data_IF_900980460737
#
_entry.id   IF_900980460737
#
_cell.length_a   1.000
_cell.length_b   1.000
_cell.length_c   1.000
_cell.angle_alpha   90.00
_cell.angle_beta   90.00
_cell.angle_gamma   90.00
#
_symmetry.space_group_name_H-M   'P 1'
#
loop_
_entity.id
_entity.type
_entity.pdbx_description
1 polymer ?
#
# COMPACT_ATOMS: atom_id res chain seq x y z
N UNK A 1 -65.41 -51.67 -32.03
CA UNK A 1 -65.46 -50.96 -30.75
C UNK A 1 -64.21 -50.54 -30.67
N UNK A 2 -63.48 -49.58 -31.50
CA UNK A 2 -62.25 -49.28 -31.64
C UNK A 2 -62.08 -48.16 -30.29
N UNK A 3 -60.70 -48.66 -29.56
CA UNK A 3 -60.08 -47.66 -28.67
C UNK A 3 -59.33 -46.99 -28.83
N UNK A 4 -59.32 -45.57 -29.37
CA UNK A 4 -57.99 -44.58 -29.48
C UNK A 4 -57.69 -43.96 -28.31
N UNK A 5 -56.42 -44.64 -27.87
CA UNK A 5 -55.54 -43.59 -26.56
C UNK A 5 -55.13 -42.36 -27.32
N UNK A 6 -55.25 -41.74 -26.60
CA UNK A 6 -54.55 -40.34 -26.51
C UNK A 6 -53.60 -40.21 -25.49
N UNK A 7 -51.58 -40.39 -26.01
CA UNK A 7 -51.08 -40.35 -25.46
C UNK A 7 -50.65 -38.57 -25.52
N UNK A 8 -50.87 -38.17 -24.23
CA UNK A 8 -50.46 -36.86 -23.93
C UNK A 8 -48.73 -36.80 -23.39
N UNK A 9 -48.23 -36.14 -24.68
CA UNK A 9 -46.82 -35.71 -24.29
C UNK A 9 -46.67 -34.70 -22.89
N UNK A 10 -45.94 -34.38 -22.27
CA UNK A 10 -45.91 -34.18 -20.96
C UNK A 10 -43.95 -32.68 -21.13
N UNK A 11 -43.99 -31.76 -21.90
CA UNK A 11 -43.10 -31.21 -22.29
C UNK A 11 -42.92 -30.38 -20.99
N UNK A 12 -41.64 -30.73 -20.28
CA UNK A 12 -41.22 -30.29 -18.96
C UNK A 12 -39.89 -29.34 -19.59
N UNK A 13 -40.65 -28.04 -18.88
CA UNK A 13 -39.68 -26.85 -19.73
C UNK A 13 -38.59 -26.46 -18.47
N UNK A 14 -37.51 -27.34 -18.48
CA UNK A 14 -36.32 -26.79 -17.73
C UNK A 14 -36.60 -25.69 -17.53
N UNK A 15 -36.97 -24.15 -16.36
CA UNK A 15 -36.31 -23.13 -16.21
C UNK A 15 -35.36 -23.51 -15.65
N UNK A 16 -34.05 -22.83 -16.43
CA UNK A 16 -33.39 -22.30 -15.69
C UNK A 16 -33.21 -21.46 -14.78
N UNK A 17 -32.64 -21.31 -13.71
CA UNK A 17 -32.62 -19.83 -12.76
C UNK A 17 -31.32 -19.47 -13.02
N UNK A 18 -31.65 -18.15 -12.77
CA UNK A 18 -29.64 -17.28 -13.05
C UNK A 18 -29.02 -18.13 -12.24
N UNK A 19 -27.80 -18.99 -12.46
CA UNK A 19 -27.00 -18.99 -11.82
C UNK A 19 -26.11 -17.82 -11.02
N UNK A 20 -26.58 -17.53 -10.55
CA UNK A 20 -25.89 -16.85 -9.58
C UNK A 20 -23.91 -17.31 -9.60
N UNK A 21 -23.02 -17.02 -10.35
CA UNK A 21 -21.84 -17.23 -10.16
C UNK A 21 -21.19 -16.72 -8.58
N UNK A 22 -21.18 -17.52 -7.75
CA UNK A 22 -20.22 -17.38 -6.60
C UNK A 22 -19.35 -16.21 -6.82
N UNK A 23 -19.27 -14.94 -6.44
CA UNK A 23 -18.41 -13.89 -6.66
C UNK A 23 -17.40 -14.53 -5.60
N UNK A 24 -15.32 -14.21 -6.69
CA UNK A 24 -14.86 -14.76 -6.06
C UNK A 24 -14.29 -13.83 -4.62
N UNK A 25 -13.85 -14.85 -3.66
CA UNK A 25 -13.20 -14.40 -2.56
C UNK A 25 -11.73 -13.98 -2.61
N UNK A 26 -11.50 -12.69 -2.06
CA UNK A 26 -10.45 -11.85 -2.25
C UNK A 26 -9.67 -11.54 -1.15
N UNK A 27 -8.79 -11.82 -0.72
CA UNK A 27 -7.47 -11.21 0.85
C UNK A 27 -6.80 -10.79 0.19
N UNK A 28 -6.76 -9.30 1.05
CA UNK A 28 -5.57 -8.64 0.74
C UNK A 28 -4.83 -8.07 2.09
N UNK A 29 -3.68 -7.96 1.87
CA UNK A 29 -2.42 -7.78 3.06
C UNK A 29 -2.88 -6.21 3.90
N UNK A 30 -2.73 -4.82 3.06
CA UNK A 30 -2.91 -4.15 4.15
C UNK A 30 -3.92 -3.14 3.48
N UNK A 31 -4.49 -2.01 4.60
CA UNK A 31 -5.67 -1.49 3.59
C UNK A 31 -5.62 -0.54 2.83
N UNK A 32 -4.17 0.04 2.03
CA UNK A 32 -4.05 1.23 0.86
C UNK A 32 -4.29 0.10 -0.35
N UNK A 33 -3.47 -1.16 -0.05
CA UNK A 33 -3.78 -2.24 -1.34
C UNK A 33 -5.22 -2.96 -1.15
N UNK A 34 -6.15 -3.17 -0.18
CA UNK A 34 -7.00 -3.46 0.04
C UNK A 34 -8.29 -2.24 -0.31
N UNK A 35 -7.82 -1.01 -0.53
CA UNK A 35 -8.83 -0.10 -1.26
C UNK A 35 -8.42 0.00 -2.57
N UNK A 36 -7.83 -0.32 -3.54
CA UNK A 36 -7.69 -0.53 -4.99
C UNK A 36 -8.41 -1.76 -5.10
N UNK A 37 -8.43 -2.88 -4.37
CA UNK A 37 -8.71 -3.89 -4.90
C UNK A 37 -10.28 -4.04 -4.59
N UNK A 38 -10.90 -2.46 -3.79
CA UNK A 38 -12.37 -2.79 -3.48
C UNK A 38 -12.81 -1.84 -4.21
N UNK A 39 -11.99 -0.56 -4.81
CA UNK A 39 -12.20 -0.05 -6.05
C UNK A 39 -12.36 -0.94 -7.67
N UNK A 40 -12.07 -1.48 -7.92
CA UNK A 40 -11.86 -2.80 -8.54
C UNK A 40 -13.22 -3.25 -8.41
N UNK A 41 -13.47 -4.27 -7.43
CA UNK A 41 -14.65 -4.94 -7.10
C UNK A 41 -15.68 -4.13 -6.69
N UNK A 42 -15.86 -2.67 -7.10
CA UNK A 42 -17.25 -1.84 -6.72
C UNK A 42 -18.43 -2.53 -7.49
N UNK A 43 -19.32 -3.30 -6.48
CA UNK A 43 -20.74 -3.21 -6.81
C UNK A 43 -20.82 -5.01 -7.39
N UNK A 44 -19.65 -5.31 -7.00
CA UNK A 44 -19.34 -7.28 -7.31
C UNK A 44 -19.39 -7.96 -5.67
N UNK A 45 -18.03 -6.90 -5.34
CA UNK A 45 -18.07 -7.69 -3.49
C UNK A 45 -17.04 -6.66 -3.37
N UNK A 46 -16.74 -7.85 -1.99
CA UNK A 46 -15.34 -6.60 -1.49
C UNK A 46 -14.50 -7.97 -0.44
N UNK A 47 -12.90 -7.45 -0.91
CA UNK A 47 -12.04 -8.27 -0.01
C UNK A 47 -11.91 -7.90 1.45
N UNK A 48 -11.64 -8.97 1.76
CA UNK A 48 -11.42 -9.46 3.12
C UNK A 48 -9.68 -8.77 3.31
N UNK A 49 -9.67 -7.90 4.73
CA UNK A 49 -8.17 -7.34 5.01
C UNK A 49 -7.70 -8.65 6.15
N UNK A 50 -6.56 -8.52 6.11
CA UNK A 50 -5.57 -9.12 6.88
C UNK A 50 -5.34 -9.32 7.79
N UNK A 51 -4.21 -7.71 7.47
CA UNK A 51 -3.45 -6.60 8.34
C UNK A 51 -4.38 -5.95 9.10
N UNK A 52 -5.11 -5.80 10.11
CA UNK A 52 -5.89 -4.65 10.88
C UNK A 52 -5.02 -3.41 10.54
N UNK A 53 -6.31 -2.45 10.97
CA UNK A 53 -5.52 -0.92 10.68
C UNK A 53 -5.31 -0.67 11.80
N UNK A 54 -4.07 -0.16 12.18
CA UNK A 54 -3.33 0.61 13.39
C UNK A 54 -1.73 -0.39 13.48
N UNK A 55 -2.25 -2.03 12.89
CA UNK A 55 -1.13 -2.66 13.04
C UNK A 55 0.15 -2.24 12.10
N UNK A 56 1.57 -2.86 12.66
CA UNK A 56 2.29 -3.00 11.54
C UNK A 56 2.40 -3.88 10.14
N UNK A 57 2.75 -3.94 9.50
CA UNK A 57 2.71 -5.28 8.43
C UNK A 57 4.12 -5.79 8.83
N UNK A 58 5.19 -5.42 9.25
CA UNK A 58 6.44 -5.74 8.86
C UNK A 58 6.64 -7.36 10.11
N UNK A 59 5.51 -6.83 11.83
CA UNK A 59 5.55 -7.73 12.48
C UNK A 59 3.96 -8.04 12.91
N UNK A 60 3.17 -8.88 12.28
CA UNK A 60 1.64 -9.38 13.02
C UNK A 60 1.86 -10.74 13.34
N UNK A 61 0.88 -11.15 13.64
CA UNK A 61 0.06 -12.23 14.77
C UNK A 61 -1.44 -12.30 13.60
N UNK A 62 -1.58 -13.69 12.95
CA UNK A 62 -3.00 -13.43 12.24
C UNK A 62 -4.13 -14.27 13.35
N UNK A 63 -4.96 -13.55 13.06
CA UNK A 63 -6.01 -13.88 13.70
C UNK A 63 -7.18 -15.28 13.15
N UNK A 64 -7.59 -15.89 13.90
CA UNK A 64 -8.74 -17.25 13.82
C UNK A 64 -9.45 -16.80 12.07
N UNK A 65 -9.80 -15.36 12.28
CA UNK A 65 -11.18 -15.05 11.22
C UNK A 65 -9.69 -14.34 10.26
N UNK A 66 -9.17 -14.25 10.19
CA UNK A 66 -8.20 -13.89 9.16
C UNK A 66 -7.63 -15.13 8.19
N UNK A 67 -7.13 -16.06 9.45
CA UNK A 67 -6.39 -17.59 8.87
C UNK A 67 -7.77 -18.22 7.79
N UNK A 68 -9.00 -17.74 8.25
CA UNK A 68 -10.51 -18.23 7.73
C UNK A 68 -10.07 -17.62 6.43
N UNK A 69 -10.23 -16.44 6.21
CA UNK A 69 -10.40 -15.83 4.65
C UNK A 69 -9.06 -16.71 4.10
N UNK A 70 -8.18 -16.31 4.00
CA UNK A 70 -6.89 -16.67 3.14
C UNK A 70 -7.49 -18.33 2.92
N UNK A 71 -7.68 -19.42 3.98
CA UNK A 71 -8.06 -20.50 3.19
C UNK A 71 -9.04 -20.34 2.29
N UNK A 72 -10.38 -19.83 2.50
CA UNK A 72 -11.58 -19.59 1.30
C UNK A 72 -11.17 -18.68 0.75
N UNK A 73 -9.94 -18.17 0.48
CA UNK A 73 -9.38 -16.93 -0.85
C UNK A 73 -8.97 -17.80 -2.07
N UNK A 74 -10.32 -17.20 -3.45
CA UNK A 74 -9.49 -17.80 -4.73
C UNK A 74 -8.65 -17.17 -5.08
N UNK A 75 -8.38 -15.52 -4.77
CA UNK A 75 -6.93 -14.43 -5.26
C UNK A 75 -6.54 -14.04 -3.94
N UNK A 76 -5.45 -13.64 -3.81
CA UNK A 76 -4.52 -13.32 -2.61
C UNK A 76 -3.54 -11.63 -3.62
N UNK A 77 -3.84 -10.60 -2.91
CA UNK A 77 -3.42 -9.76 -3.33
C UNK A 77 -2.66 -8.93 -2.04
N UNK A 78 -1.24 -9.13 -2.33
CA UNK A 78 -0.21 -8.38 -0.92
C UNK A 78 0.91 -7.72 -1.70
N UNK A 79 1.47 -7.06 -1.12
CA UNK A 79 2.31 -6.17 -1.64
C UNK A 79 3.72 -6.99 -2.30
N UNK A 80 4.18 -8.00 -1.16
CA UNK A 80 4.74 -8.57 -1.54
C UNK A 80 5.94 -9.49 -0.25
N UNK A 81 6.79 -10.36 0.17
CA UNK A 81 7.19 -10.90 0.62
C UNK A 81 8.51 -9.44 1.59
N UNK A 82 8.65 -8.87 0.49
CA UNK A 82 9.77 -8.01 1.18
C UNK A 82 8.89 -7.09 2.30
N UNK A 83 7.59 -6.81 2.75
CA UNK A 83 6.95 -6.07 2.84
C UNK A 83 6.54 -7.26 4.41
N UNK A 84 6.02 -8.82 3.95
CA UNK A 84 5.69 -9.08 4.89
C UNK A 84 6.42 -10.32 4.75
N UNK A 85 7.33 -10.71 5.04
CA UNK A 85 7.90 -12.22 5.11
C UNK A 85 7.30 -13.15 5.75
N UNK A 86 6.72 -13.05 6.81
CA UNK A 86 5.75 -14.26 7.68
C UNK A 86 4.62 -14.38 6.91
N UNK A 87 4.34 -13.69 6.42
CA UNK A 87 2.60 -13.90 5.25
C UNK A 87 3.48 -15.08 4.25
N UNK A 88 4.50 -14.72 3.35
CA UNK A 88 4.49 -15.87 2.43
C UNK A 88 4.52 -17.42 3.21
N UNK A 89 5.20 -17.91 4.26
CA UNK A 89 4.85 -18.75 4.53
C UNK A 89 3.62 -19.49 4.98
N UNK A 90 2.92 -18.06 5.45
CA UNK A 90 1.13 -18.57 5.79
C UNK A 90 0.45 -18.47 4.80
N UNK A 91 1.11 -18.12 3.42
CA UNK A 91 -0.15 -18.29 2.04
C UNK A 91 -0.01 -19.62 1.39
N UNK A 92 1.83 -20.21 1.78
CA UNK A 92 1.53 -21.46 1.09
C UNK A 92 0.96 -22.57 1.32
N UNK A 93 0.84 -22.22 3.08
CA UNK A 93 0.13 -23.35 3.99
C UNK A 93 -1.41 -23.31 4.03
N UNK A 94 -1.99 -21.79 3.84
CA UNK A 94 -3.45 -22.09 4.25
C UNK A 94 -4.51 -21.93 2.94
N UNK A 95 -3.44 -20.37 1.77
CA UNK A 95 -4.24 -20.78 0.29
C UNK A 95 -3.80 -21.49 -0.54
N UNK A 96 -3.12 -22.58 -0.39
CA UNK A 96 -2.40 -23.25 -1.47
C UNK A 96 -3.18 -23.52 -2.91
N UNK A 97 -4.43 -23.31 -2.79
CA UNK A 97 -5.50 -23.37 -4.23
C UNK A 97 -5.24 -21.80 -5.04
N UNK A 98 -4.97 -20.75 -3.77
CA UNK A 98 -5.02 -19.39 -4.34
C UNK A 98 -4.43 -18.92 -5.65
N UNK A 99 -4.67 -18.17 -6.14
CA UNK A 99 -3.57 -17.08 -7.10
C UNK A 99 -3.12 -16.37 -5.76
N UNK A 100 -2.53 -16.57 -6.34
CA UNK A 100 -1.24 -15.41 -5.19
C UNK A 100 -0.47 -14.44 -6.67
N UNK A 101 -0.44 -13.05 -5.86
CA UNK A 101 -0.12 -12.19 -6.53
C UNK A 101 0.43 -11.00 -6.06
N UNK A 102 2.42 -11.09 -5.89
CA UNK A 102 3.00 -9.96 -4.98
C UNK A 102 3.03 -8.83 -6.48
N UNK A 103 2.11 -7.91 -5.64
CA UNK A 103 2.23 -6.86 -6.37
C UNK A 103 3.46 -6.34 -6.58
N UNK A 104 4.83 -5.85 -5.58
CA UNK A 104 5.48 -5.11 -6.01
C UNK A 104 6.28 -5.59 -7.28
N UNK A 105 6.48 -7.41 -7.40
CA UNK A 105 7.28 -7.74 -8.45
C UNK A 105 6.29 -8.32 -9.63
N UNK A 106 4.88 -7.70 -9.83
CA UNK A 106 3.85 -7.22 -11.59
C UNK A 106 5.07 -6.62 -12.01
N UNK A 107 5.08 -7.03 -13.31
CA UNK A 107 5.48 -6.43 -14.83
C UNK A 107 5.13 -4.68 -14.50
N UNK A 108 5.79 -3.60 -14.76
CA UNK A 108 5.43 -2.29 -14.71
C UNK A 108 5.70 -1.67 -13.39
N UNK A 109 5.22 -2.05 -11.97
CA UNK A 109 5.69 -1.59 -10.93
C UNK A 109 7.11 -0.95 -10.69
N UNK A 110 7.24 0.54 -10.03
CA UNK A 110 8.19 0.67 -10.17
C UNK A 110 8.73 0.13 -8.93
N UNK A 111 9.96 -0.07 -8.88
CA UNK A 111 10.72 -1.12 -7.75
C UNK A 111 11.76 0.27 -7.45
N UNK A 112 11.89 0.46 -6.01
CA UNK A 112 13.13 0.98 -5.62
C UNK A 112 14.21 0.46 -4.34
N UNK A 113 15.28 0.42 -4.53
CA UNK A 113 16.18 -0.11 -3.16
C UNK A 113 15.89 0.40 -2.25
N UNK A 114 16.69 -0.40 -1.16
CA UNK A 114 16.58 0.15 0.17
C UNK A 114 17.39 1.56 0.26
N UNK A 115 17.35 2.37 0.83
CA UNK A 115 18.26 3.70 1.28
C UNK A 115 19.23 2.89 2.40
N UNK A 116 20.35 3.18 1.94
CA UNK A 116 21.04 1.93 3.43
C UNK A 116 21.71 4.18 4.21
N UNK A 117 21.95 4.76 3.62
CA UNK A 117 22.75 5.87 4.80
C UNK A 117 20.86 6.61 4.87
N UNK A 118 21.48 7.14 6.22
CA UNK A 118 20.17 7.62 7.19
C UNK A 118 20.29 9.05 7.13
N UNK A 119 21.41 9.46 6.16
CA UNK A 119 20.75 11.32 5.10
C UNK A 119 20.75 10.73 4.06
N UNK A 120 19.67 11.30 3.30
CA UNK A 120 19.51 11.11 1.77
C UNK A 120 20.61 12.17 1.47
N UNK A 121 21.48 12.29 1.41
CA UNK A 121 23.10 13.43 0.06
C UNK A 121 22.45 12.96 -1.22
N UNK A 122 22.46 13.96 -1.80
CA UNK A 122 22.23 13.89 -3.01
C UNK A 122 23.29 13.28 -4.06
N UNK A 123 23.53 12.41 -4.03
CA UNK A 123 24.38 11.38 -4.29
C UNK A 123 24.90 11.40 -6.40
N UNK A 124 25.99 12.37 -6.35
CA UNK A 124 26.16 12.06 -8.17
C UNK A 124 26.79 10.23 -8.14
N UNK A 125 26.00 9.39 -8.93
CA UNK A 125 26.12 8.08 -8.94
C UNK A 125 27.44 8.43 -9.88
N UNK A 126 28.61 8.06 -9.34
CA UNK A 126 29.80 7.43 -9.80
C UNK A 126 30.68 6.80 -8.65
N UNK A 127 30.39 5.05 -9.00
CA UNK A 127 31.39 3.96 -8.23
C UNK A 127 31.50 4.01 -6.84
N UNK A 128 30.76 2.76 -6.53
CA UNK A 128 31.01 1.73 -5.28
C UNK A 128 30.84 0.09 -5.57
N UNK A 129 32.19 -0.59 -5.46
CA UNK A 129 32.23 -1.78 -5.97
C UNK A 129 31.77 -2.34 -4.14
N UNK A 130 31.16 -3.51 -4.16
CA UNK A 130 30.81 -4.38 -3.47
C UNK A 130 31.61 -4.17 -1.98
N UNK A 131 30.43 -3.83 -0.88
CA UNK A 131 30.44 -4.91 0.49
C UNK A 131 29.15 -5.35 0.57
N UNK A 132 29.60 -7.15 0.08
CA UNK A 132 28.68 -8.08 1.13
C UNK A 132 28.60 -8.01 2.30
N UNK A 133 27.52 -7.15 2.85
CA UNK A 133 26.96 -7.96 4.35
C UNK A 133 25.44 -7.76 3.69
N UNK A 134 25.00 -8.96 3.50
CA UNK A 134 23.76 -9.08 3.71
C UNK A 134 22.68 -9.24 4.93
N UNK A 135 22.41 -8.09 5.40
CA UNK A 135 21.30 -8.32 6.15
C UNK A 135 19.82 -8.70 5.96
N UNK A 136 19.16 -9.59 6.47
CA UNK A 136 18.22 -10.11 5.64
C UNK A 136 16.74 -9.64 5.62
N UNK A 137 17.28 -7.96 4.91
CA UNK A 137 16.13 -7.03 4.40
C UNK A 137 15.85 -7.75 3.08
N UNK A 138 14.60 -7.38 2.68
CA UNK A 138 14.18 -7.96 1.00
C UNK A 138 15.03 -6.96 -0.01
N UNK A 139 14.97 -7.51 -1.29
CA UNK A 139 15.85 -6.81 -2.38
C UNK A 139 15.21 -5.81 -2.66
N UNK A 140 14.00 -4.69 -2.42
CA UNK A 140 13.66 -3.26 -2.20
C UNK A 140 12.51 -3.24 -1.70
N UNK A 141 12.84 -1.39 -1.60
CA UNK A 141 12.03 -1.07 -0.77
C UNK A 141 10.60 -1.40 -0.76
N UNK A 142 9.44 -1.66 0.09
CA UNK A 142 8.74 -2.48 -0.13
C UNK A 142 7.70 -1.38 -0.05
N UNK A 143 7.27 -0.29 0.43
CA UNK A 143 6.49 0.83 0.74
C UNK A 143 6.05 1.58 -0.84
N UNK A 144 6.16 0.33 -1.92
CA UNK A 144 5.50 0.99 -3.69
C UNK A 144 3.86 1.21 -3.11
N UNK A 145 2.55 1.26 -2.26
CA UNK A 145 1.98 1.70 -2.87
C UNK A 145 1.93 3.08 -2.19
N UNK A 146 3.23 4.35 -1.68
CA UNK A 146 3.11 5.38 -1.77
C UNK A 146 3.31 5.75 -2.79
N UNK A 147 3.69 5.26 -3.99
CA UNK A 147 3.32 5.54 -5.40
C UNK A 147 1.92 5.51 -6.10
N UNK A 148 1.25 6.50 -6.23
CA UNK A 148 0.14 6.81 -7.11
C UNK A 148 0.43 5.82 -8.86
N UNK A 149 1.59 6.01 -9.31
CA UNK A 149 2.14 5.92 -10.50
C UNK A 149 1.90 4.16 -10.89
N UNK A 150 2.61 3.64 -9.27
CA UNK A 150 2.29 1.79 -8.69
C UNK A 150 0.97 2.11 -9.06
N UNK A 151 0.11 2.36 -7.96
CA UNK A 151 -1.33 2.28 -7.63
C UNK A 151 -2.16 2.13 -8.98
N UNK A 152 -1.93 2.87 -10.28
CA UNK A 152 -2.71 2.93 -11.36
C UNK A 152 -2.13 1.29 -12.33
N UNK A 153 -0.99 1.08 -12.15
CA UNK A 153 -0.77 -0.45 -12.81
C UNK A 153 -1.18 -1.47 -12.20
N UNK A 154 -0.99 -1.30 -10.05
CA UNK A 154 -2.22 -2.14 -10.04
C UNK A 154 -3.49 -2.23 -10.13
N UNK A 155 -4.31 -1.18 -10.45
CA UNK A 155 -5.59 -0.88 -11.05
C UNK A 155 -5.84 -2.11 -11.67
N UNK A 156 -4.70 -1.96 -12.99
CA UNK A 156 -5.24 -2.76 -14.33
C UNK A 156 -4.51 -4.28 -14.09
N UNK A 157 -3.49 -4.39 -13.02
CA UNK A 157 -3.22 -5.96 -12.70
C UNK A 157 -4.11 -6.81 -11.97
N UNK A 158 -4.97 -6.14 -11.13
CA UNK A 158 -6.33 -6.76 -10.07
C UNK A 158 -7.30 -6.51 -10.67
N UNK A 159 -7.70 -5.97 -12.31
CA UNK A 159 -8.58 -5.70 -12.91
C UNK A 159 -8.78 -7.32 -13.49
N UNK A 160 -7.78 -7.39 -14.44
CA UNK A 160 -7.01 -8.45 -15.38
C UNK A 160 -7.08 -9.95 -14.60
N UNK A 161 -6.54 -9.79 -13.60
CA UNK A 161 -6.53 -11.09 -12.64
C UNK A 161 -7.98 -11.55 -11.91
N UNK A 162 -9.01 -10.36 -11.42
CA UNK A 162 -10.00 -10.71 -11.35
C UNK A 162 -10.87 -11.26 -12.18
N UNK A 163 -10.89 -10.34 -13.65
CA UNK A 163 -11.79 -10.86 -14.95
C UNK A 163 -11.09 -12.39 -15.25
N UNK A 164 -10.35 -13.19 -15.00
CA UNK A 164 -9.69 -14.35 -15.05
C UNK A 164 -10.30 -15.03 -14.66
N UNK A 165 -10.68 -15.10 -13.17
CA UNK A 165 -11.84 -16.16 -12.31
C UNK A 165 -13.07 -15.99 -12.89
N UNK A 166 -12.94 -14.40 -12.42
CA UNK A 166 -14.59 -14.51 -12.68
C UNK A 166 -14.78 -13.69 -14.12
N UNK A 167 -15.29 -14.41 -15.80
CA UNK A 167 -15.20 -13.37 -16.28
C UNK A 167 -16.96 -12.90 -16.86
N UNK A 168 -17.47 -13.29 -16.17
CA UNK A 168 -19.03 -12.54 -15.94
C UNK A 168 -19.24 -11.53 -15.80
N UNK A 169 -18.17 -10.84 -14.35
CA UNK A 169 -17.89 -9.25 -13.97
C UNK A 169 -17.10 -9.04 -14.79
N UNK A 170 -15.89 -9.65 -15.93
CA UNK A 170 -14.91 -8.99 -16.00
C UNK A 170 -15.09 -7.47 -16.99
N UNK A 171 -16.47 -7.03 -17.44
CA UNK A 171 -16.25 -5.78 -17.97
C UNK A 171 -16.75 -4.55 -16.35
N UNK A 172 -17.35 -5.19 -15.40
CA UNK A 172 -17.21 -4.41 -14.34
C UNK A 172 -15.97 -3.96 -13.61
N UNK A 173 -15.78 -5.06 -13.64
CA UNK A 173 -13.61 -4.93 -13.20
C UNK A 173 -13.02 -3.92 -13.97
N UNK A 174 -13.00 -3.90 -15.04
CA UNK A 174 -11.85 -3.21 -16.28
C UNK A 174 -12.54 -1.69 -16.11
N UNK A 175 -13.99 -1.15 -16.69
CA UNK A 175 -14.47 0.06 -16.01
C UNK A 175 -14.14 0.69 -14.46
N UNK A 176 -14.29 -0.44 -13.65
CA UNK A 176 -13.93 0.11 -12.46
C UNK A 176 -12.46 0.41 -12.19
N UNK A 177 -11.28 0.09 -12.75
CA UNK A 177 -10.24 -0.28 -12.94
C UNK A 177 -9.74 1.28 -13.82
N UNK A 178 -10.57 1.55 -14.67
CA UNK A 178 -10.10 2.70 -15.72
C UNK A 178 -10.88 4.10 -14.73
N UNK A 179 -11.83 3.92 -14.10
CA UNK A 179 -12.13 4.86 -13.53
C UNK A 179 -11.30 5.20 -12.17
N UNK A 180 -11.01 4.32 -11.54
CA UNK A 180 -9.95 4.22 -10.52
C UNK A 180 -8.74 4.84 -10.82
N UNK A 181 -8.17 4.66 -12.64
CA UNK A 181 -7.09 5.18 -12.57
C UNK A 181 -7.00 6.28 -12.87
N UNK A 182 -7.75 7.09 -13.80
CA UNK A 182 -8.61 8.85 -13.82
C UNK A 182 -9.02 9.58 -12.82
N UNK A 183 -9.08 8.80 -11.63
CA UNK A 183 -9.13 9.56 -10.14
C UNK A 183 -7.95 9.46 -9.69
N UNK A 184 -6.55 8.42 -9.92
CA UNK A 184 -5.74 8.62 -9.60
C UNK A 184 -4.75 9.83 -9.83
N UNK A 185 -4.90 9.91 -11.51
CA UNK A 185 -4.43 11.09 -12.23
C UNK A 185 -4.75 12.51 -11.85
N UNK A 186 -6.28 12.42 -11.62
CA UNK A 186 -6.52 13.51 -10.94
C UNK A 186 -6.14 13.82 -9.75
N UNK A 187 -5.99 13.06 -8.79
CA UNK A 187 -5.34 13.09 -7.39
C UNK A 187 -3.66 13.59 -7.63
N UNK A 188 -2.94 12.96 -8.49
CA UNK A 188 -1.62 13.32 -8.59
C UNK A 188 -1.46 14.71 -8.90
N UNK A 189 -2.43 15.25 -9.99
CA UNK A 189 -2.07 17.23 -10.12
C UNK A 189 -2.83 17.45 -9.19
N UNK A 190 -3.53 17.32 -8.00
CA UNK A 190 -3.84 17.80 -6.59
C UNK A 190 -2.62 17.97 -5.75
N UNK A 191 -1.89 16.42 -5.78
CA UNK A 191 -0.92 16.68 -5.00
C UNK A 191 0.45 17.56 -5.20
N UNK A 192 0.93 17.67 -6.83
CA UNK A 192 1.79 18.39 -7.26
C UNK A 192 1.33 19.88 -6.71
N UNK A 193 0.19 20.63 -6.68
CA UNK A 193 -0.92 22.08 -6.75
C UNK A 193 -0.24 22.14 -5.11
N UNK A 194 -0.07 21.25 -4.61
CA UNK A 194 -0.56 21.36 -3.17
C UNK A 194 0.98 21.45 -2.59
N UNK A 195 2.06 20.70 -3.06
CA UNK A 195 3.43 20.63 -2.65
C UNK A 195 4.23 21.78 -3.12
N UNK A 196 3.92 22.30 -4.63
CA UNK A 196 4.82 23.21 -5.35
C UNK A 196 4.91 24.22 -4.00
N UNK A 197 3.94 25.38 -3.80
CA UNK A 197 4.59 26.67 -2.75
C UNK A 197 5.86 25.84 -1.54
N UNK A 198 5.88 24.62 -1.50
CA UNK A 198 6.80 23.90 0.13
C UNK A 198 7.73 23.44 -0.92
N UNK A 199 8.24 23.28 -2.00
CA UNK A 199 9.16 22.99 -2.89
C UNK A 199 10.88 23.52 -2.11
N UNK A 200 11.80 22.59 -1.89
CA UNK A 200 13.05 23.25 -1.49
C UNK A 200 12.84 23.34 0.38
N UNK A 201 11.84 22.95 0.54
CA UNK A 201 11.95 23.24 2.17
C UNK A 201 12.93 21.69 2.85
N UNK A 202 13.78 21.95 3.50
CA UNK A 202 13.87 20.43 4.06
C UNK A 202 12.83 19.38 5.49
N UNK A 203 12.57 18.49 5.05
CA UNK A 203 12.34 17.81 6.01
C UNK A 203 12.68 16.43 5.97
N UNK A 204 12.59 15.58 7.59
CA UNK A 204 12.81 14.53 7.87
C UNK A 204 11.50 13.71 8.20
N UNK A 205 11.43 12.39 7.87
CA UNK A 205 11.04 11.26 8.16
C UNK A 205 11.04 10.59 9.46
N UNK A 206 9.92 9.72 10.18
CA UNK A 206 10.32 9.12 11.44
C UNK A 206 11.00 7.73 10.77
N UNK A 207 10.39 7.25 10.05
CA UNK A 207 10.93 5.95 9.55
C UNK A 207 11.20 6.08 7.26
N UNK A 208 11.74 4.89 6.71
CA UNK A 208 12.40 5.21 5.56
C UNK A 208 11.17 4.34 4.31
N UNK A 209 9.75 5.20 4.58
CA UNK A 209 9.01 4.77 4.01
C UNK A 209 8.49 5.32 2.91
N UNK A 210 8.72 6.53 2.26
CA UNK A 210 8.29 7.54 1.89
C UNK A 210 9.01 7.99 0.26
N UNK A 211 10.19 7.17 -0.17
CA UNK A 211 10.71 6.91 -0.98
C UNK A 211 10.04 7.09 -2.32
N UNK A 212 8.83 6.08 -2.44
CA UNK A 212 8.38 5.99 -3.30
C UNK A 212 7.06 7.48 -4.31
N UNK A 213 6.68 8.28 -2.99
CA UNK A 213 6.26 8.88 -2.88
C UNK A 213 6.62 10.33 -3.24
N UNK A 214 8.12 10.14 -3.21
CA UNK A 214 9.55 11.31 -3.00
C UNK A 214 9.84 11.49 -4.21
N UNK A 215 9.60 10.22 -5.02
CA UNK A 215 10.07 10.01 -6.27
C UNK A 215 9.16 10.54 -6.95
N UNK A 216 7.75 10.24 -6.85
CA UNK A 216 6.84 10.34 -7.96
C UNK A 216 6.47 11.95 -8.10
N UNK A 217 6.89 12.94 -6.80
CA UNK A 217 6.49 14.02 -6.96
C UNK A 217 7.75 15.08 -6.94
N UNK A 218 9.01 14.23 -7.15
CA UNK A 218 10.23 15.16 -6.81
C UNK A 218 10.05 15.94 -5.59
N UNK A 219 9.78 15.43 -4.76
CA UNK A 219 9.85 15.82 -3.31
C UNK A 219 10.73 15.11 -2.16
N UNK A 220 11.73 15.07 -2.09
CA UNK A 220 12.91 14.41 -1.16
C UNK A 220 12.70 14.77 0.25
N UNK A 221 12.67 13.45 0.90
CA UNK A 221 13.41 13.94 2.39
C UNK A 221 14.92 14.29 2.53
N UNK A 222 15.04 15.20 3.54
CA UNK A 222 16.61 14.81 3.97
C UNK A 222 17.32 14.01 4.62
N UNK A 223 16.04 13.02 5.22
CA UNK A 223 17.24 11.97 6.33
C UNK A 223 15.49 11.19 7.07
N UNK A 224 15.80 9.90 7.73
CA UNK A 224 15.02 9.65 8.00
C UNK A 224 15.41 9.20 10.04
N UNK A 225 14.74 9.01 10.79
CA UNK A 225 15.16 8.80 12.31
C UNK A 225 15.47 7.65 12.19
N UNK A 226 14.65 6.44 11.59
CA UNK A 226 14.89 5.09 11.70
C UNK A 226 14.51 4.77 9.91
N UNK A 227 15.87 3.82 9.79
CA UNK A 227 16.21 2.92 8.29
C UNK A 227 15.12 2.44 8.39
N UNK A 228 14.34 1.69 9.69
CA UNK A 228 13.62 0.63 9.52
C UNK A 228 12.37 0.72 10.75
N UNK A 229 11.41 0.33 10.11
CA UNK A 229 10.10 0.20 11.50
C UNK A 229 10.25 -0.70 12.70
N UNK A 230 11.01 -1.45 11.71
CA UNK A 230 11.29 -2.96 12.85
C UNK A 230 12.30 -3.15 14.19
N UNK A 231 13.01 -1.65 13.85
CA UNK A 231 13.95 -1.60 15.32
C UNK A 231 13.85 0.25 15.74
N UNK A 232 14.13 -0.02 17.12
CA UNK A 232 14.26 1.57 17.49
C UNK A 232 15.52 1.93 16.83
N UNK A 233 15.47 3.40 17.13
CA UNK A 233 16.84 4.00 16.09
C UNK A 233 17.77 3.95 17.54
N UNK A 234 19.02 4.34 17.52
CA UNK A 234 19.94 4.35 18.34
C UNK A 234 20.21 5.47 19.18
N UNK A 235 21.27 5.21 19.96
CA UNK A 235 20.84 7.09 20.63
C UNK A 235 22.49 7.56 20.13
N UNK A 236 23.13 7.03 19.09
CA UNK A 236 23.99 7.61 18.46
C UNK A 236 23.12 8.14 17.54
N UNK A 237 22.60 7.58 16.77
CA UNK A 237 21.22 8.11 15.41
C UNK A 237 20.44 8.97 15.77
N UNK A 238 20.02 8.99 16.83
CA UNK A 238 19.03 10.11 17.53
C UNK A 238 19.98 11.42 17.70
N UNK A 239 21.33 11.24 17.97
CA UNK A 239 22.59 12.28 18.54
C UNK A 239 22.71 13.16 17.07
N UNK A 240 23.07 12.38 16.17
CA UNK A 240 23.41 12.83 14.08
C UNK A 240 22.41 13.09 14.21
N UNK A 241 21.23 13.02 13.72
CA UNK A 241 19.89 13.58 12.99
C UNK A 241 19.77 14.63 14.27
N UNK A 242 19.70 15.10 14.97
CA UNK A 242 19.25 16.62 16.09
C UNK A 242 20.38 17.40 15.47
N UNK A 243 21.55 16.50 15.10
CA UNK A 243 22.66 17.55 14.49
C UNK A 243 22.03 18.29 13.26
N UNK A 244 22.04 17.50 12.28
CA UNK A 244 21.36 17.41 10.92
C UNK A 244 20.37 18.71 10.85
N UNK A 245 18.83 18.33 12.11
CA UNK A 245 18.08 19.29 12.17
C UNK A 245 18.77 20.98 12.65
N UNK A 246 19.52 20.55 13.15
CA UNK A 246 20.13 22.06 13.66
C UNK A 246 20.50 22.56 12.83
N UNK A 247 21.65 21.81 11.98
CA UNK A 247 23.03 22.39 11.16
C UNK A 247 22.42 22.27 9.59
N UNK A 248 21.38 22.17 9.02
CA UNK A 248 20.58 21.55 7.63
C UNK A 248 19.49 22.54 7.45
N UNK A 249 19.14 23.45 8.14
CA UNK A 249 17.45 24.25 8.28
C UNK A 249 15.76 23.31 8.09
N UNK A 250 16.14 22.00 8.54
CA UNK A 250 14.91 21.22 8.55
C UNK A 250 14.08 21.81 8.96
N UNK A 251 12.96 22.36 8.75
CA UNK A 251 11.71 23.11 9.75
C UNK A 251 10.43 22.45 9.88
N UNK A 252 10.39 20.81 9.38
CA UNK A 252 9.42 19.79 9.29
C UNK A 252 10.25 18.49 10.19
N UNK A 253 9.92 17.72 11.06
CA UNK A 253 9.69 16.46 10.91
C UNK A 253 8.37 15.58 11.19
N UNK A 254 8.70 14.76 10.50
CA UNK A 254 7.49 13.79 10.03
C UNK A 254 6.80 12.76 11.47
N UNK A 255 6.09 12.44 12.36
CA UNK A 255 6.01 11.69 13.06
C UNK A 255 5.07 10.63 13.06
N UNK A 256 4.85 9.16 13.20
CA UNK A 256 4.10 8.38 12.96
C UNK A 256 3.33 7.85 14.03
N UNK A 257 2.25 7.72 13.67
CA UNK A 257 1.00 6.79 15.14
C UNK A 257 1.62 5.57 15.48
N UNK A 258 2.61 4.83 14.85
CA UNK A 258 2.50 3.55 15.30
C UNK A 258 3.59 3.81 16.00
N UNK A 259 4.43 4.78 16.03
CA UNK A 259 5.42 4.58 16.57
C UNK A 259 5.99 5.80 18.06
N UNK A 260 6.86 5.63 18.88
CA UNK A 260 6.55 6.82 20.11
C UNK A 260 7.44 8.12 19.69
N UNK A 261 6.25 8.62 20.15
CA UNK A 261 6.18 10.23 19.68
C UNK A 261 7.61 11.09 20.43
N UNK A 262 7.96 10.13 21.81
CA UNK A 262 9.12 10.46 22.91
C UNK A 262 10.18 10.92 22.01
N UNK A 263 10.83 9.96 20.93
CA UNK A 263 11.44 10.12 20.07
C UNK A 263 11.82 11.30 19.06
N UNK A 264 10.45 11.15 18.12
CA UNK A 264 10.46 12.42 17.84
C UNK A 264 10.72 13.97 18.41
N UNK A 265 10.08 13.62 19.66
CA UNK A 265 10.03 15.45 20.51
C UNK A 265 11.60 15.69 20.89
N UNK A 266 12.30 14.27 21.35
CA UNK A 266 13.61 14.25 21.79
C UNK A 266 14.58 14.86 20.32
N UNK A 267 14.13 14.29 18.93
CA UNK A 267 14.74 15.04 18.21
C UNK A 267 14.99 16.36 17.70
N UNK A 268 13.68 17.04 17.74
CA UNK A 268 13.09 18.47 18.05
C UNK A 268 13.66 19.36 19.03
N UNK A 269 14.31 18.47 19.86
CA UNK A 269 14.78 19.40 21.21
C UNK A 269 15.86 20.41 21.03
N UNK A 270 15.73 21.62 21.00
CA UNK A 270 16.57 22.72 20.67
C UNK A 270 16.24 23.12 19.25
N UNK A 271 15.25 23.10 18.63
CA UNK A 271 15.48 23.21 17.06
C UNK A 271 13.97 24.39 16.85
N UNK A 272 13.61 24.82 15.91
CA UNK A 272 12.50 25.38 15.75
C UNK A 272 11.22 24.48 15.10
N UNK A 273 12.08 23.78 14.08
CA UNK A 273 11.47 22.46 13.51
C UNK A 273 9.68 22.01 14.32
N UNK A 274 8.52 21.70 13.14
CA UNK A 274 7.43 21.64 13.50
C UNK A 274 7.35 19.88 13.70
N UNK A 275 6.41 19.84 14.21
CA UNK A 275 6.30 18.21 14.20
C UNK A 275 4.96 17.91 13.20
N UNK A 276 4.91 16.99 12.32
CA UNK A 276 3.90 16.46 11.64
C UNK A 276 3.75 15.25 11.78
N UNK A 277 2.44 14.89 11.63
CA UNK A 277 2.02 13.70 12.12
C UNK A 277 1.34 12.81 10.45
N UNK A 278 2.49 12.20 10.05
CA UNK A 278 1.74 11.29 8.62
C UNK A 278 1.38 9.95 9.32
N UNK A 279 0.49 9.07 8.38
CA UNK A 279 -0.01 7.69 8.73
C UNK A 279 0.00 6.75 6.86
N UNK A 280 1.51 6.13 6.85
CA UNK A 280 1.27 5.63 5.53
C UNK A 280 0.51 4.32 5.16
N UNK A 281 -0.49 3.87 6.27
CA UNK A 281 -1.19 3.10 6.09
C UNK A 281 -2.83 3.76 6.11
N UNK A 282 -2.95 4.90 6.84
CA UNK A 282 -4.32 4.93 6.80
C UNK A 282 -5.10 5.30 7.85
N UNK A 283 -4.16 4.36 9.38
CA UNK A 283 -4.90 3.60 10.12
C UNK A 283 -6.31 3.98 10.43
N UNK A 284 -6.37 5.78 10.55
CA UNK A 284 -7.82 6.35 11.04
C UNK A 284 -8.88 6.54 10.09
N UNK A 285 -8.64 5.81 9.08
CA UNK A 285 -9.47 5.96 7.80
C UNK A 285 -10.54 5.07 7.53
N UNK A 286 -11.32 4.91 7.01
CA UNK A 286 -12.76 3.82 6.54
C UNK A 286 -12.39 2.90 5.75
N UNK A 287 -12.48 2.20 5.90
CA UNK A 287 -12.42 1.13 4.65
C UNK A 287 -13.24 1.12 3.77
N UNK A 288 -12.54 0.83 2.79
CA UNK A 288 -13.06 1.05 1.02
C UNK A 288 -12.39 1.52 -0.12
N UNK A 289 -13.26 1.71 -1.34
CA UNK A 289 -12.60 2.21 -2.44
C UNK A 289 -12.02 3.52 -2.08
N UNK A 290 -12.72 4.34 -1.43
CA UNK A 290 -11.89 5.70 -0.64
C UNK A 290 -10.93 6.01 0.14
N UNK A 291 -10.56 5.03 0.70
CA UNK A 291 -9.01 5.35 1.07
C UNK A 291 -7.95 5.38 0.56
N UNK A 292 -7.61 4.73 -0.23
CA UNK A 292 -6.52 5.30 -1.38
C UNK A 292 -6.16 6.70 -1.55
N UNK A 293 -6.92 7.47 -1.56
CA UNK A 293 -6.88 8.97 -2.59
C UNK A 293 -7.23 9.48 -1.02
N UNK A 294 -7.91 9.20 -0.11
CA UNK A 294 -7.64 9.88 1.07
C UNK A 294 -6.58 10.19 1.65
N UNK A 295 -5.67 8.56 1.97
CA UNK A 295 -4.68 8.70 2.62
C UNK A 295 -3.30 9.39 1.78
N UNK A 296 -3.56 9.48 0.65
CA UNK A 296 -2.57 10.18 -0.32
C UNK A 296 -2.53 11.85 -0.01
N UNK A 297 -3.74 11.87 0.03
CA UNK A 297 -4.65 13.30 0.40
C UNK A 297 -3.93 14.31 1.64
N UNK A 298 -3.93 12.69 2.58
CA UNK A 298 -3.64 13.33 4.12
C UNK A 298 -2.36 13.38 4.11
N UNK A 299 -1.59 12.58 3.57
CA UNK A 299 0.01 12.62 3.52
C UNK A 299 0.52 13.68 3.22
N UNK A 300 0.34 14.27 1.72
CA UNK A 300 0.01 15.22 1.19
C UNK A 300 -0.25 16.67 2.14
N UNK A 301 -1.49 16.93 2.43
CA UNK A 301 -1.94 17.78 3.76
C UNK A 301 -0.96 18.01 4.74
N UNK A 302 -0.68 16.89 5.23
CA UNK A 302 -0.03 17.10 6.56
C UNK A 302 1.69 17.67 6.40
N UNK A 303 2.23 17.00 4.98
CA UNK A 303 3.50 18.08 4.80
C UNK A 303 3.64 19.21 4.39
N UNK A 304 2.64 19.10 3.71
CA UNK A 304 2.58 21.13 3.42
C UNK A 304 2.20 21.59 4.61
N UNK A 305 1.64 21.67 5.49
CA UNK A 305 1.04 22.19 6.57
C UNK A 305 2.39 22.14 7.52
N UNK A 306 3.05 20.77 7.94
CA UNK A 306 4.24 21.16 8.53
C UNK A 306 5.51 21.92 7.90
N UNK A 307 5.42 21.65 6.50
CA UNK A 307 6.75 22.82 5.95
C UNK A 307 5.69 24.52 5.44
N UNK A 308 4.84 24.54 5.90
CA UNK A 308 4.81 25.86 5.80
C UNK A 308 4.62 26.89 7.08
N UNK A 309 4.38 26.08 8.22
CA UNK A 309 4.58 26.45 9.69
C UNK A 309 5.48 27.59 9.77
N UNK A 310 5.83 28.02 8.91
CA UNK A 310 7.09 29.42 9.58
C UNK A 310 6.76 31.06 8.82
#
# INVERSE_FOLDING_TARGET
MSRTLFSLCFTAVFIAGPAYADRPQVAVDIAPVHSLVAQVMEGVGVPDLIIQSGATPHEYSLRPSEATALQNADLVFWVGPDLTPWLAEALETLAPAAVLTSLLEVDGTIQLEFREDALFEAHDHSDHDDHDDHDDHGAHDPHAWLSPKNAMTWLDVIAGRLSAVDPINSDAYLANAASGRAAIEALIEEVEATLDPVRGREFIVFHDAYQYFETDFDFAASGAISVSDASDPSPARIAEIRGQVAEHGVVCVLAEPQFNPGLVATVLKGSDAQMGIVDPLGSDLELGSNLYPQLIRHLTAALARCLHAQ
#
